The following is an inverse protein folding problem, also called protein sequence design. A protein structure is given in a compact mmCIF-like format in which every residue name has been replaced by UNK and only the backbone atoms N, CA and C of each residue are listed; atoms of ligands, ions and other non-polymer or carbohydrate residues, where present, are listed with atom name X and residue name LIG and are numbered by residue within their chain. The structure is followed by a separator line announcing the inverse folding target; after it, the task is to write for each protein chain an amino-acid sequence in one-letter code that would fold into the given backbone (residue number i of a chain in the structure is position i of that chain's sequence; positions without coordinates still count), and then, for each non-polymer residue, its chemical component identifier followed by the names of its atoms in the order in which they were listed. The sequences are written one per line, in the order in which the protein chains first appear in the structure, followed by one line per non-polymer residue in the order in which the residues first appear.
data_IF_304235650599
#
_entry.id   IF_304235650599
#
_cell.length_a   1.000
_cell.length_b   1.000
_cell.length_c   1.000
_cell.angle_alpha   90.00
_cell.angle_beta   90.00
_cell.angle_gamma   90.00
#
_symmetry.space_group_name_H-M   'P 1'
#
loop_
_entity.id
_entity.type
_entity.pdbx_description
1 polymer ?
#
# COMPACT_ATOMS: atom_id res chain seq x y z
N UNK A 1 -8.39 25.73 21.14
CA UNK A 1 -8.88 24.41 21.43
C UNK A 1 -8.50 23.39 20.80
N UNK A 2 -8.13 22.23 21.63
CA UNK A 2 -8.00 20.84 21.50
C UNK A 2 -9.05 20.32 21.60
N UNK A 3 -9.66 19.82 20.51
CA UNK A 3 -11.06 18.57 20.19
C UNK A 3 -10.11 17.12 20.42
N UNK A 4 -10.12 16.59 21.14
CA UNK A 4 -10.04 15.05 21.57
C UNK A 4 -11.01 14.18 20.97
N UNK A 5 -10.68 13.79 19.79
CA UNK A 5 -11.65 12.52 19.40
C UNK A 5 -11.15 11.03 20.40
N UNK A 6 -12.18 11.39 20.94
CA UNK A 6 -12.36 9.84 21.57
C UNK A 6 -12.39 8.81 21.18
N UNK A 7 -11.80 8.02 20.03
CA UNK A 7 -11.58 6.68 19.51
C UNK A 7 -12.61 5.77 20.81
N UNK A 8 -13.44 5.25 20.53
CA UNK A 8 -14.10 4.28 21.60
C UNK A 8 -13.29 2.85 21.30
N UNK A 9 -11.88 2.58 21.76
CA UNK A 9 -11.36 1.31 21.63
C UNK A 9 -12.48 0.10 22.17
N UNK A 10 -12.98 -0.59 21.48
CA UNK A 10 -14.02 -1.72 21.63
C UNK A 10 -12.10 -2.73 21.61
N UNK A 11 -12.18 -3.15 22.51
CA UNK A 11 -10.94 -4.18 23.11
C UNK A 11 -11.74 -5.67 22.68
N UNK A 12 -11.40 -5.99 21.17
CA UNK A 12 -11.62 -7.61 20.91
C UNK A 12 -9.82 -8.21 21.24
N UNK A 13 -10.10 -9.15 22.14
CA UNK A 13 -9.09 -9.68 22.24
C UNK A 13 -8.89 -11.00 21.33
N UNK A 14 -8.48 -10.96 20.08
CA UNK A 14 -8.52 -11.72 18.99
C UNK A 14 -7.04 -11.79 19.00
N UNK A 15 -6.53 -12.66 18.38
CA UNK A 15 -5.08 -12.93 17.83
C UNK A 15 -4.83 -12.62 16.12
N UNK A 16 -4.08 -11.83 15.58
CA UNK A 16 -3.96 -11.42 14.62
C UNK A 16 -4.95 -10.93 13.60
N UNK A 17 -5.93 -10.15 13.77
CA UNK A 17 -7.02 -9.24 13.41
C UNK A 17 -6.16 -8.99 11.64
N UNK A 18 -6.47 -9.27 10.67
CA UNK A 18 -6.18 -8.68 9.48
C UNK A 18 -7.26 -7.82 9.46
N UNK A 19 -6.64 -6.39 8.51
CA UNK A 19 -7.57 -5.32 7.98
C UNK A 19 -7.15 -4.91 7.11
N UNK A 20 -7.66 -4.00 5.66
CA UNK A 20 -7.37 -3.30 4.69
C UNK A 20 -6.91 -2.13 5.01
N UNK A 21 -5.83 -1.40 3.71
CA UNK A 21 -5.59 -0.07 4.03
C UNK A 21 -5.87 -0.34 1.95
N UNK A 22 -6.59 1.37 2.22
CA UNK A 22 -7.32 1.06 0.81
C UNK A 22 -6.48 2.42 0.88
N UNK A 23 -4.93 3.48 -0.28
CA UNK A 23 -4.47 4.33 -1.10
C UNK A 23 -5.18 4.64 -1.84
N UNK A 24 -6.21 5.92 -1.88
CA UNK A 24 -7.49 6.51 -2.50
C UNK A 24 -7.13 8.03 -2.96
N UNK A 25 -7.28 8.61 -4.14
CA UNK A 25 -7.08 9.45 -4.76
C UNK A 25 -7.91 9.28 -6.24
N UNK A 26 -9.52 10.41 -5.63
CA UNK A 26 -10.33 10.57 -7.10
C UNK A 26 -10.20 12.02 -7.48
N UNK A 27 -10.09 11.53 -8.49
CA UNK A 27 -10.48 13.18 -9.29
C UNK A 27 -10.88 13.67 -10.48
N UNK A 28 -12.01 12.37 -10.73
CA UNK A 28 -13.18 12.21 -11.72
C UNK A 28 -13.96 11.29 -11.44
N UNK A 29 -14.85 10.91 -12.16
CA UNK A 29 -15.94 10.17 -12.08
C UNK A 29 -15.81 8.56 -12.13
N UNK A 30 -15.02 8.45 -13.68
CA UNK A 30 -13.84 7.10 -13.32
C UNK A 30 -12.88 6.66 -12.26
N UNK A 31 -12.00 7.28 -11.47
CA UNK A 31 -11.52 6.95 -10.28
C UNK A 31 -12.51 6.87 -9.13
N UNK A 32 -13.48 7.68 -9.27
CA UNK A 32 -14.87 6.91 -8.38
C UNK A 32 -14.99 5.59 -7.98
N UNK A 33 -15.14 5.47 -9.38
CA UNK A 33 -15.76 3.89 -9.69
C UNK A 33 -14.90 2.76 -9.14
N UNK A 34 -13.24 3.02 -9.17
CA UNK A 34 -12.46 2.45 -8.87
C UNK A 34 -12.17 2.17 -7.32
N UNK A 35 -12.37 3.06 -6.71
CA UNK A 35 -12.43 3.24 -5.18
C UNK A 35 -13.87 2.19 -4.53
N UNK A 36 -14.93 2.56 -5.05
CA UNK A 36 -16.23 1.71 -4.52
C UNK A 36 -16.17 0.60 -5.38
N UNK A 37 -15.65 -0.14 -6.50
CA UNK A 37 -15.55 -1.24 -6.86
C UNK A 37 -14.59 -2.17 -6.34
N UNK A 38 -13.41 -1.42 -5.39
CA UNK A 38 -12.23 -1.92 -4.58
C UNK A 38 -12.65 -2.40 -3.19
N UNK A 39 -13.10 -0.96 -2.73
CA UNK A 39 -14.23 -1.63 -1.20
C UNK A 39 -15.24 -2.18 -1.64
N UNK A 40 -16.05 -2.40 -2.44
CA UNK A 40 -17.13 -3.70 -2.51
C UNK A 40 -16.25 -5.22 -2.82
N UNK A 41 -15.39 -5.20 -3.47
CA UNK A 41 -14.88 -6.11 -3.76
C UNK A 41 -14.29 -6.89 -2.48
N UNK A 42 -13.93 -6.04 -1.44
CA UNK A 42 -13.21 -6.46 -0.05
C UNK A 42 -14.06 -7.01 0.41
N UNK A 43 -15.15 -6.19 0.42
CA UNK A 43 -16.57 -6.53 1.34
C UNK A 43 -17.24 -8.07 0.85
N UNK A 44 -17.16 -8.48 -0.64
CA UNK A 44 -17.85 -9.34 -0.68
C UNK A 44 -16.94 -10.43 -0.39
N UNK A 45 -15.40 -11.18 -0.41
CA UNK A 45 -14.77 -11.70 0.28
C UNK A 45 -13.92 -11.50 1.73
N UNK A 46 -14.38 -10.52 2.32
CA UNK A 46 -14.15 -10.21 3.60
C UNK A 46 -14.73 -9.38 4.46
N UNK A 47 -16.24 -9.70 4.60
CA UNK A 47 -17.56 -8.93 5.01
C UNK A 47 -17.23 -8.12 6.58
N UNK A 48 -16.42 -9.16 7.33
CA UNK A 48 -16.66 -8.62 8.71
C UNK A 48 -14.85 -7.75 9.09
N UNK A 49 -14.20 -7.49 8.39
CA UNK A 49 -12.69 -6.96 8.15
C UNK A 49 -12.60 -5.98 8.15
N UNK A 50 -11.69 -5.57 9.23
CA UNK A 50 -11.63 -3.47 9.29
C UNK A 50 -10.96 -2.80 8.25
N UNK A 51 -11.53 -1.95 7.77
CA UNK A 51 -10.92 -1.09 6.21
C UNK A 51 -10.37 0.39 6.83
N UNK A 52 -9.22 0.70 5.99
CA UNK A 52 -9.07 2.41 6.80
C UNK A 52 -8.61 2.51 5.32
N UNK A 53 -8.95 3.46 4.96
CA UNK A 53 -9.28 4.29 3.80
C UNK A 53 -8.25 5.36 3.94
N UNK A 54 -6.91 5.82 3.15
CA UNK A 54 -6.34 6.87 3.42
C UNK A 54 -6.51 7.43 2.31
N UNK A 55 -7.21 8.67 1.90
CA UNK A 55 -7.63 10.17 1.06
C UNK A 55 -6.22 10.90 0.75
N UNK A 56 -5.89 10.57 -0.62
CA UNK A 56 -4.38 11.34 -0.76
C UNK A 56 -5.15 12.83 -2.00
N UNK A 57 -6.08 13.61 -0.96
CA UNK A 57 -6.15 14.44 -1.84
C UNK A 57 -7.46 14.53 -3.06
N UNK A 58 -8.43 13.88 -2.72
CA UNK A 58 -9.15 13.33 -3.40
C UNK A 58 -10.15 14.96 -3.97
N UNK A 59 -11.02 15.12 -4.69
CA UNK A 59 -11.62 16.08 -5.27
C UNK A 59 -12.74 15.17 -4.95
N UNK A 60 -13.30 15.86 -3.78
CA UNK A 60 -14.85 15.31 -2.79
C UNK A 60 -15.94 15.61 -3.75
N UNK A 61 -15.85 16.58 -4.85
CA UNK A 61 -17.15 16.69 -6.02
C UNK A 61 -17.18 15.70 -6.61
N UNK A 62 -16.62 14.57 -6.82
CA UNK A 62 -16.55 12.89 -7.65
C UNK A 62 -16.83 12.19 -6.43
N UNK A 63 -16.50 12.24 -5.28
CA UNK A 63 -17.03 10.88 -3.93
C UNK A 63 -18.64 11.34 -3.90
N UNK A 64 -19.25 9.88 -4.07
CA UNK A 64 -20.23 9.89 -4.18
C UNK A 64 -20.41 8.80 -3.07
N UNK A 65 -21.81 9.31 -2.13
CA UNK A 65 -21.95 8.96 -0.89
C UNK A 65 -22.07 7.61 -0.93
N UNK A 66 -21.38 6.96 -0.07
CA UNK A 66 -21.52 5.62 0.50
C UNK A 66 -21.69 5.13 1.71
N UNK A 67 -22.29 4.29 2.25
CA UNK A 67 -22.73 3.71 3.16
C UNK A 67 -21.25 2.71 3.56
N UNK A 68 -20.19 3.08 4.66
CA UNK A 68 -18.94 2.19 4.85
C UNK A 68 -19.32 1.69 6.05
N UNK A 69 -19.06 0.36 5.89
CA UNK A 69 -19.43 -0.66 6.98
C UNK A 69 -17.59 -0.84 7.82
N UNK A 70 -17.84 -0.87 8.79
CA UNK A 70 -16.42 -1.27 9.79
C UNK A 70 -14.83 -0.37 8.78
N UNK A 71 -15.86 0.81 8.94
CA UNK A 71 -14.31 1.21 8.03
C UNK A 71 -14.28 2.84 8.52
N UNK A 72 -12.94 3.32 8.85
CA UNK A 72 -12.49 4.67 9.19
C UNK A 72 -11.84 5.02 7.78
N UNK A 73 -11.84 6.92 7.46
CA UNK A 73 -11.16 7.17 6.87
C UNK A 73 -10.64 8.25 7.26
N UNK A 74 -9.16 8.48 6.85
CA UNK A 74 -8.28 9.61 7.03
C UNK A 74 -7.70 9.98 6.00
N UNK A 75 -8.25 11.38 6.07
CA UNK A 75 -8.19 12.65 5.13
C UNK A 75 -5.98 12.55 5.22
N UNK A 76 -5.53 12.63 4.17
CA UNK A 76 -4.29 12.89 4.48
C UNK A 76 -3.80 14.27 4.89
N UNK A 77 -3.04 14.62 6.05
CA UNK A 77 -2.27 16.05 5.87
C UNK A 77 -0.68 16.05 5.10
N UNK A 78 -0.49 14.96 4.03
CA UNK A 78 0.55 14.91 3.72
C UNK A 78 0.17 14.75 1.71
N UNK A 79 -0.25 15.88 1.35
CA UNK A 79 -0.92 15.67 -0.10
C UNK A 79 0.28 15.60 -1.14
N UNK A 80 -0.34 14.00 -1.89
CA UNK A 80 0.88 13.75 -3.04
C UNK A 80 1.70 12.30 -2.63
N UNK A 81 1.86 12.27 -1.64
CA UNK A 81 2.56 11.08 -0.89
C UNK A 81 2.43 9.69 -1.55
N UNK A 82 1.16 9.56 -1.86
CA UNK A 82 0.89 8.34 -2.11
C UNK A 82 0.82 7.05 -2.22
N UNK A 83 2.17 6.00 -2.68
CA UNK A 83 2.61 4.79 -1.64
C UNK A 83 3.49 4.92 -0.31
N UNK A 84 3.46 6.38 -0.21
CA UNK A 84 4.04 6.32 1.37
C UNK A 84 3.00 6.40 2.45
N UNK A 85 1.89 7.02 2.43
CA UNK A 85 1.17 7.41 3.17
C UNK A 85 0.16 5.72 4.19
N UNK A 86 -0.23 4.94 3.36
CA UNK A 86 -0.20 3.38 3.70
C UNK A 86 0.50 3.18 5.10
N UNK A 87 1.73 3.08 4.95
CA UNK A 87 3.26 2.94 6.01
C UNK A 87 3.14 3.98 7.33
N UNK A 88 2.79 5.26 6.35
CA UNK A 88 3.29 6.30 7.92
C UNK A 88 2.19 5.95 8.16
N UNK A 89 0.58 5.93 7.92
CA UNK A 89 -0.75 6.57 8.85
C UNK A 89 -0.63 5.06 9.51
N UNK A 90 -0.26 4.12 9.18
CA UNK A 90 -0.70 2.39 10.00
C UNK A 90 0.31 1.76 11.16
N UNK A 91 1.80 3.20 10.91
CA UNK A 91 2.36 3.30 11.79
C UNK A 91 1.77 4.05 13.11
N UNK A 92 1.35 5.59 12.84
CA UNK A 92 0.64 5.97 13.53
C UNK A 92 -0.65 5.70 14.48
N UNK A 93 -1.50 4.68 13.55
CA UNK A 93 -2.84 4.15 14.28
C UNK A 93 -2.80 2.57 13.55
N UNK A 94 -2.43 1.90 14.82
CA UNK A 94 -2.51 0.45 14.91
C UNK A 94 -4.37 0.11 15.09
N UNK A 95 -4.91 -0.02 13.99
CA UNK A 95 -6.17 -0.61 13.62
C UNK A 95 -6.48 -2.45 13.90
N UNK A 96 -4.80 -2.80 13.42
CA UNK A 96 -5.26 -4.33 13.41
C UNK A 96 -3.66 -4.89 13.19
N UNK A 97 -3.32 -5.84 13.23
CA UNK A 97 -2.31 -6.83 13.23
C UNK A 97 -1.46 -6.88 12.42
N UNK A 98 -2.42 -6.80 10.91
CA UNK A 98 -1.87 -7.27 10.01
C UNK A 98 -2.54 -6.29 8.67
N UNK A 99 -2.06 -5.86 8.22
CA UNK A 99 -2.62 -4.54 6.81
C UNK A 99 -2.24 -5.44 6.08
N UNK A 100 -3.32 -5.53 4.75
CA UNK A 100 -3.20 -5.65 3.40
C UNK A 100 -3.11 -4.15 2.98
N UNK A 101 -2.35 -3.80 2.26
CA UNK A 101 -2.42 -2.69 1.45
C UNK A 101 -2.19 -2.80 0.41
N UNK A 102 -3.30 -2.21 -0.28
CA UNK A 102 -3.86 -1.72 -1.87
C UNK A 102 -3.99 -0.67 -2.39
N UNK A 103 -4.22 -0.28 -3.41
CA UNK A 103 -4.69 0.77 -4.47
C UNK A 103 -6.11 1.02 -4.35
N UNK A 104 -6.77 1.83 -4.04
CA UNK A 104 -8.08 1.70 -4.84
C UNK A 104 -8.42 1.48 -6.19
N UNK A 105 -7.51 0.74 -7.08
CA UNK A 105 -7.53 0.48 -8.29
C UNK A 105 -7.39 -1.31 -8.32
N UNK A 106 -7.10 -1.60 -7.23
CA UNK A 106 -7.02 -3.10 -7.17
C UNK A 106 -8.89 -3.73 -6.78
N UNK A 107 -9.05 -4.66 -7.26
CA UNK A 107 -10.01 -5.87 -7.26
C UNK A 107 -9.79 -7.00 -6.84
N UNK A 108 -10.36 -7.72 -6.08
CA UNK A 108 -10.18 -9.03 -5.30
C UNK A 108 -11.45 -9.62 -5.79
N UNK A 109 -11.05 -10.81 -6.67
CA UNK A 109 -12.08 -11.61 -7.76
C UNK A 109 -12.27 -12.97 -6.59
N UNK A 110 -11.13 -13.50 -5.66
CA UNK A 110 -11.90 -14.58 -4.66
C UNK A 110 -11.39 -14.25 -3.69
N UNK A 111 -11.64 -15.13 -2.52
CA UNK A 111 -11.20 -15.21 -1.27
C UNK A 111 -9.37 -15.23 -0.82
N UNK A 112 -8.82 -14.83 -0.61
CA UNK A 112 -7.24 -15.66 -0.23
C UNK A 112 -6.36 -15.42 0.80
N UNK A 113 -6.41 -15.85 1.68
CA UNK A 113 -5.43 -16.23 2.51
C UNK A 113 -4.40 -14.82 2.68
N UNK A 114 -4.24 -13.73 3.71
CA UNK A 114 -3.68 -12.92 3.47
C UNK A 114 -2.53 -12.81 4.77
N UNK A 115 -2.81 -14.57 5.55
CA UNK A 115 -2.10 -14.64 6.43
C UNK A 115 -0.34 -14.63 6.50
N UNK A 116 0.66 -13.62 6.89
CA UNK A 116 1.81 -13.45 6.86
C UNK A 116 2.59 -13.49 8.56
N UNK A 117 3.73 -13.88 8.23
CA UNK A 117 4.64 -14.02 9.82
C UNK A 117 5.35 -12.88 9.86
N UNK A 118 5.61 -11.99 8.67
CA UNK A 118 6.59 -10.85 8.81
C UNK A 118 5.52 -9.80 8.08
N UNK A 119 5.73 -10.15 6.22
CA UNK A 119 5.52 -9.96 5.53
C UNK A 119 5.30 -10.32 4.19
N UNK A 120 4.47 -10.07 3.18
CA UNK A 120 4.42 -10.52 1.80
C UNK A 120 4.09 -8.87 0.89
N UNK A 121 5.02 -8.92 -0.64
CA UNK A 121 4.77 -7.96 -1.67
C UNK A 121 3.32 -8.76 -2.08
N UNK A 122 2.37 -8.07 -2.52
CA UNK A 122 1.41 -8.15 -3.16
C UNK A 122 2.11 -8.72 -4.60
N UNK A 123 2.84 -8.22 -5.57
CA UNK A 123 3.33 -8.03 -6.69
C UNK A 123 4.60 -7.73 -6.37
N UNK A 124 5.92 -7.79 -7.35
CA UNK A 124 7.01 -7.68 -7.28
C UNK A 124 7.44 -6.88 -8.64
N UNK A 125 8.37 -6.42 -8.66
CA UNK A 125 8.74 -6.32 -10.17
C UNK A 125 10.61 -6.26 -10.26
N UNK A 126 11.08 -6.54 -11.90
CA UNK A 126 12.51 -6.29 -11.84
C UNK A 126 12.99 -4.91 -11.62
N UNK A 127 14.18 -4.98 -11.90
CA UNK A 127 15.20 -3.44 -11.62
C UNK A 127 15.53 -3.07 -13.05
N UNK A 128 14.62 -3.25 -14.34
CA UNK A 128 14.74 -2.75 -15.63
C UNK A 128 14.22 -1.21 -15.78
N UNK A 129 13.24 -0.55 -14.65
CA UNK A 129 13.26 0.95 -14.69
C UNK A 129 13.34 1.64 -13.40
N UNK A 130 14.54 1.32 -13.14
CA UNK A 130 15.10 1.77 -11.33
C UNK A 130 15.52 3.44 -11.86
N UNK A 131 14.90 4.07 -10.92
CA UNK A 131 15.48 5.60 -10.90
C UNK A 131 16.55 5.72 -10.06
N UNK A 132 17.80 5.54 -10.14
CA UNK A 132 19.00 5.12 -9.28
C UNK A 132 19.52 6.76 -8.35
N UNK A 133 19.27 7.61 -8.97
CA UNK A 133 19.30 8.86 -8.70
C UNK A 133 18.86 9.24 -7.20
N UNK A 134 17.39 9.33 -7.71
CA UNK A 134 16.37 9.33 -7.09
C UNK A 134 16.07 8.44 -5.56
N UNK A 135 16.37 7.15 -6.15
CA UNK A 135 16.60 6.16 -5.22
C UNK A 135 17.29 6.38 -4.14
N UNK A 136 18.63 6.42 -4.46
CA UNK A 136 20.43 6.35 -4.00
C UNK A 136 20.10 7.80 -2.61
N UNK A 137 19.54 8.98 -3.21
CA UNK A 137 19.37 10.01 -2.37
C UNK A 137 18.08 9.36 -1.43
N UNK A 138 17.16 8.70 -1.54
CA UNK A 138 16.34 8.17 -0.18
C UNK A 138 16.91 7.10 0.85
N UNK A 139 17.81 6.42 -0.36
CA UNK A 139 18.65 5.60 0.92
C UNK A 139 19.69 6.27 1.62
N UNK A 140 20.12 7.08 1.03
CA UNK A 140 20.85 8.08 2.06
C UNK A 140 20.51 8.22 3.13
N UNK A 141 19.37 9.05 3.23
CA UNK A 141 18.68 9.79 4.25
C UNK A 141 18.89 8.42 5.54
N UNK A 142 19.14 7.56 5.11
CA UNK A 142 18.65 6.74 6.79
C UNK A 142 20.43 6.19 7.58
N UNK A 143 21.12 6.72 6.51
CA UNK A 143 22.80 6.80 7.10
C UNK A 143 23.15 5.07 7.42
N UNK A 144 22.63 4.05 6.51
CA UNK A 144 23.01 3.11 6.93
C UNK A 144 24.12 2.33 5.42
N UNK A 145 25.17 2.25 5.91
CA UNK A 145 25.80 1.60 4.68
C UNK A 145 25.47 0.17 4.19
N UNK A 146 25.04 -0.60 5.10
CA UNK A 146 24.91 -1.67 4.70
C UNK A 146 23.28 -1.81 4.01
N UNK A 147 22.62 -1.47 4.45
CA UNK A 147 21.52 -0.70 3.20
C UNK A 147 21.88 -0.66 2.03
N UNK A 148 22.96 0.29 2.26
CA UNK A 148 23.45 1.25 0.62
C UNK A 148 23.90 0.11 0.35
N UNK A 149 24.75 -0.39 0.71
CA UNK A 149 24.97 -1.78 -0.29
C UNK A 149 24.35 -3.03 -0.98
N UNK A 150 23.31 -3.25 -0.25
CA UNK A 150 22.25 -3.73 0.22
C UNK A 150 21.33 -3.78 -0.96
N UNK A 151 21.02 -2.47 -1.54
CA UNK A 151 20.38 -1.54 -1.91
C UNK A 151 21.42 -1.56 -3.50
N UNK A 152 22.75 -1.75 -3.96
CA UNK A 152 23.62 -1.43 -4.70
C UNK A 152 23.25 -2.99 -5.73
N UNK A 153 23.20 -4.56 -4.60
CA UNK A 153 23.28 -5.37 -4.85
C UNK A 153 21.60 -5.78 -5.55
N UNK A 154 21.61 -5.44 -6.82
CA UNK A 154 19.99 -5.64 -7.45
C UNK A 154 19.41 -7.62 -7.20
N UNK A 155 20.81 -8.04 -7.71
CA UNK A 155 20.25 -9.66 -7.37
C UNK A 155 19.71 -9.99 -5.54
N UNK A 156 19.73 -9.31 -4.76
CA UNK A 156 19.38 -9.64 -3.52
C UNK A 156 17.65 -9.27 -2.58
N UNK A 157 17.10 -8.13 -3.83
CA UNK A 157 15.51 -7.82 -3.59
C UNK A 157 15.18 -7.19 -5.06
N UNK A 158 14.01 -7.44 -5.09
CA UNK A 158 12.76 -6.68 -6.22
C UNK A 158 12.12 -5.70 -5.25
N UNK A 159 11.42 -5.10 -6.76
CA UNK A 159 10.40 -4.05 -6.20
C UNK A 159 9.69 -4.66 -5.93
N UNK A 160 8.76 -3.63 -5.07
CA UNK A 160 7.54 -3.75 -4.76
C UNK A 160 6.89 -3.05 -5.31
N UNK A 161 5.72 -3.49 -6.34
CA UNK A 161 4.42 -2.65 -7.02
C UNK A 161 3.70 -2.28 -6.58
N UNK A 162 3.36 -0.55 -6.77
CA UNK A 162 2.87 0.08 -5.82
C UNK A 162 2.46 0.10 -4.54
N UNK A 163 4.30 -0.32 -3.89
CA UNK A 163 3.98 -0.22 -2.28
C UNK A 163 3.15 -1.23 -2.06
N UNK A 164 2.14 -1.88 -2.74
CA UNK A 164 1.38 -2.76 -1.94
C UNK A 164 1.85 -4.33 -1.58
N UNK A 165 1.47 -4.45 -0.04
CA UNK A 165 2.12 -5.59 0.49
C UNK A 165 1.26 -6.28 1.84
N UNK A 166 1.00 -6.97 2.02
CA UNK A 166 0.60 -7.66 3.21
C UNK A 166 2.13 -7.55 4.32
N UNK A 167 1.85 -6.85 5.66
CA UNK A 167 2.49 -6.33 6.56
C UNK A 167 1.80 -6.37 7.96
N UNK A 168 2.63 -7.18 8.74
CA UNK A 168 2.88 -7.01 10.09
C UNK A 168 3.29 -5.78 10.39
N UNK A 169 1.98 -5.29 12.04
CA UNK A 169 2.21 -3.66 12.28
C UNK A 169 3.78 -3.91 13.14
N UNK A 170 3.88 -5.19 14.05
CA UNK A 170 5.03 -5.08 14.57
C UNK A 170 6.04 -5.23 13.94
N UNK A 171 6.36 -5.90 12.76
CA UNK A 171 7.46 -6.09 11.66
C UNK A 171 7.99 -4.43 11.27
N UNK A 172 6.76 -3.90 10.27
CA UNK A 172 6.65 -2.24 10.30
C UNK A 172 7.35 -1.58 11.27
N UNK A 173 6.58 -1.69 12.77
CA UNK A 173 7.43 -0.43 14.05
C UNK A 173 9.01 -1.49 13.72
N UNK A 174 9.23 -2.53 13.92
CA UNK A 174 10.86 -2.71 13.91
C UNK A 174 11.55 -1.78 12.42
N UNK A 175 11.12 -2.04 11.56
CA UNK A 175 11.71 -1.43 9.71
C UNK A 175 11.85 0.11 10.43
N UNK A 176 10.63 0.68 11.14
CA UNK A 176 10.68 2.11 11.28
C UNK A 176 11.67 2.73 12.44
N UNK A 177 11.77 1.65 13.77
CA UNK A 177 12.62 2.07 14.53
C UNK A 177 14.00 2.32 14.01
N UNK A 178 14.24 1.31 12.81
CA UNK A 178 15.77 1.28 12.49
C UNK A 178 15.88 2.61 11.19
N UNK A 179 15.03 2.84 10.77
CA UNK A 179 15.14 3.53 9.37
C UNK A 179 14.13 5.26 9.50
N UNK A 180 13.26 4.77 10.08
CA UNK A 180 12.76 6.44 10.52
C UNK A 180 11.86 6.49 9.09
N UNK A 181 10.98 5.50 8.70
CA UNK A 181 9.99 6.21 7.32
C UNK A 181 9.04 7.59 7.48
N UNK A 182 9.07 8.58 8.48
CA UNK A 182 9.06 9.65 8.07
C UNK A 182 9.56 10.40 7.81
N UNK A 183 11.07 10.13 7.60
CA UNK A 183 11.96 10.90 6.80
C UNK A 183 11.65 11.25 5.22
N UNK A 184 11.08 10.36 4.89
CA UNK A 184 10.49 10.12 3.43
C UNK A 184 9.53 11.35 2.96
N UNK A 185 8.91 11.89 3.87
CA UNK A 185 7.99 12.91 3.90
C UNK A 185 8.16 13.79 3.05
N UNK A 186 9.19 14.33 3.03
CA UNK A 186 9.88 15.83 2.30
C UNK A 186 10.60 15.17 1.09
N UNK A 187 10.60 13.87 0.98
CA UNK A 187 11.23 13.56 -0.22
C UNK A 187 10.24 12.99 -1.07
N UNK A 188 9.09 12.44 -1.17
CA UNK A 188 8.02 12.13 -1.88
C UNK A 188 6.98 13.06 -1.99
N UNK A 189 7.10 13.29 -3.52
CA UNK A 189 6.36 14.90 -3.82
C UNK A 189 5.98 14.47 -4.57
N UNK A 190 6.65 13.79 -5.35
CA UNK A 190 5.88 13.53 -6.86
C UNK A 190 5.78 12.34 -7.46
N UNK A 191 5.01 12.12 -8.55
CA UNK A 191 4.71 10.62 -9.32
C UNK A 191 6.39 9.65 -9.32
N UNK A 192 7.23 10.46 -9.97
CA UNK A 192 8.34 9.91 -10.44
C UNK A 192 9.02 9.93 -8.30
N UNK A 193 9.18 10.40 -7.52
CA UNK A 193 9.23 9.49 -6.21
C UNK A 193 8.45 8.57 -5.67
N UNK A 194 7.52 8.70 -6.15
CA UNK A 194 6.50 7.77 -5.58
C UNK A 194 6.88 6.42 -6.38
N UNK A 195 6.98 6.51 -7.59
CA UNK A 195 7.77 5.55 -8.08
C UNK A 195 9.27 4.60 -7.64
N UNK A 196 10.23 5.83 -7.16
CA UNK A 196 11.11 5.13 -6.75
C UNK A 196 11.17 5.03 -5.09
N UNK A 197 9.83 5.42 -4.15
CA UNK A 197 9.81 5.09 -2.92
C UNK A 197 9.10 3.21 -3.00
N UNK A 198 8.47 2.52 -4.27
CA UNK A 198 8.18 1.18 -4.79
C UNK A 198 9.69 0.77 -4.23
N UNK A 199 10.68 0.84 -5.12
CA UNK A 199 11.92 -0.09 -4.68
C UNK A 199 12.09 0.48 -2.90
N UNK A 200 11.93 1.77 -2.30
CA UNK A 200 13.19 1.83 -1.37
C UNK A 200 11.81 1.09 -0.45
N UNK A 201 11.11 1.23 -0.12
CA UNK A 201 10.28 0.18 0.64
C UNK A 201 10.48 -0.92 0.98
N UNK A 202 10.54 -1.36 -0.73
CA UNK A 202 10.63 -2.92 -0.89
C UNK A 202 11.95 -3.15 -0.57
N UNK A 203 13.34 -2.36 -0.29
CA UNK A 203 14.41 -2.94 -0.15
C UNK A 203 14.47 -3.02 1.76
N UNK A 204 13.50 -1.49 2.36
CA UNK A 204 13.85 -1.73 3.83
C UNK A 204 13.09 -3.42 4.06
N UNK A 205 12.12 -3.40 3.53
CA UNK A 205 11.59 -5.06 3.46
C UNK A 205 11.91 -5.89 4.20
N UNK A 206 12.65 -5.81 2.72
CA UNK A 206 13.63 -7.33 2.34
C UNK A 206 14.94 -7.40 2.97
N UNK A 207 15.25 -6.25 3.59
CA UNK A 207 16.96 -6.24 3.65
C UNK A 207 17.37 -7.28 5.00
N UNK A 208 16.95 -7.14 5.79
CA UNK A 208 16.41 -8.33 6.76
C UNK A 208 15.64 -9.71 6.70
N UNK A 209 15.16 -9.89 5.74
CA UNK A 209 14.07 -11.22 5.41
C UNK A 209 14.39 -11.67 4.17
N UNK A 210 13.20 -13.13 3.69
CA UNK A 210 13.89 -13.29 2.46
C UNK A 210 12.62 -12.52 1.76
N UNK A 211 13.30 -12.36 0.51
CA UNK A 211 11.89 -11.96 -0.47
C UNK A 211 11.08 -13.19 -0.40
N UNK A 212 9.53 -12.31 -0.25
CA UNK A 212 8.06 -13.36 -0.22
C UNK A 212 7.17 -12.35 -1.29
N UNK A 213 6.37 -13.14 -2.09
CA UNK A 213 5.51 -12.32 -2.81
C UNK A 213 4.26 -13.36 -2.54
N UNK A 214 3.06 -12.47 -3.03
CA UNK A 214 2.17 -13.38 -2.95
C UNK A 214 1.38 -13.79 -4.28
N UNK A 215 1.71 -13.24 -5.43
CA UNK A 215 1.29 -13.39 -6.66
C UNK A 215 2.18 -13.38 -7.98
N UNK A 216 3.53 -13.09 -7.68
CA UNK A 216 4.78 -13.16 -8.45
C UNK A 216 5.22 -11.63 -9.17
N UNK A 217 5.51 -11.59 -10.15
CA UNK A 217 5.97 -10.09 -11.03
C UNK A 217 4.59 -9.85 -11.49
N UNK A 218 4.13 -8.60 -11.47
CA UNK A 218 3.12 -7.85 -11.99
C UNK A 218 2.80 -8.19 -13.40
N UNK A 219 4.20 -7.93 -14.42
CA UNK A 219 4.04 -7.88 -16.01
C UNK A 219 4.12 -9.00 -16.26
N UNK A 220 4.26 -10.21 -15.78
CA UNK A 220 4.01 -11.75 -16.18
C UNK A 220 2.52 -12.09 -15.59
N UNK A 221 1.82 -11.30 -14.32
CA UNK A 221 0.31 -11.38 -13.93
C UNK A 221 -0.51 -10.63 -14.47
N UNK A 222 -0.71 -9.47 -14.93
CA UNK A 222 -1.60 -8.81 -15.44
C UNK A 222 -1.28 -8.29 -16.53
N UNK A 223 -1.86 -7.71 -17.69
CA UNK A 223 -1.76 -6.51 -18.70
C UNK A 223 -1.16 -5.28 -18.17
N UNK A 224 -0.10 -5.02 -19.08
CA UNK A 224 0.16 -3.55 -18.65
C UNK A 224 -0.90 -2.51 -19.63
N UNK A 225 -1.32 -1.90 -18.55
CA UNK A 225 -2.88 -0.73 -19.16
C UNK A 225 -3.79 -1.38 -19.29
N UNK A 226 -4.10 -2.41 -18.52
CA UNK A 226 -5.55 -2.75 -18.33
C UNK A 226 -6.65 -1.82 -18.34
N UNK A 227 -7.57 -1.27 -18.71
CA UNK A 227 -8.35 -0.35 -18.20
C UNK A 227 -9.71 -0.88 -17.55
N UNK A 228 -10.08 -0.01 -16.73
CA UNK A 228 -11.52 -0.24 -15.53
C UNK A 228 -12.40 -1.14 -16.28
N UNK A 229 -12.91 -0.69 -17.65
CA UNK A 229 -14.30 -1.29 -18.53
C UNK A 229 -13.46 -2.97 -18.67
N UNK A 230 -12.49 -3.18 -18.95
CA UNK A 230 -11.63 -4.69 -19.36
C UNK A 230 -11.63 -5.72 -18.43
N UNK A 231 -11.89 -5.09 -16.50
CA UNK A 231 -11.50 -5.87 -15.60
C UNK A 231 -12.54 -7.53 -15.66
N UNK A 232 -13.46 -7.47 -16.03
CA UNK A 232 -14.42 -8.44 -15.88
C UNK A 232 -13.49 -9.62 -16.94
N UNK A 233 -12.73 -9.51 -18.15
CA UNK A 233 -11.64 -10.41 -18.78
C UNK A 233 -10.95 -11.03 -17.76
N UNK A 234 -10.86 -10.22 -16.63
CA UNK A 234 -9.54 -10.48 -15.72
C UNK A 234 -9.94 -11.31 -14.31
N UNK A 235 -11.19 -11.58 -14.35
CA UNK A 235 -12.05 -11.95 -13.04
C UNK A 235 -11.30 -13.34 -12.28
N UNK A 236 -10.73 -14.36 -13.35
CA UNK A 236 -10.34 -15.48 -13.08
C UNK A 236 -8.98 -15.18 -11.95
N UNK A 237 -8.24 -14.29 -12.49
CA UNK A 237 -7.39 -13.63 -11.74
C UNK A 237 -7.72 -13.69 -9.84
N UNK A 238 -6.91 -13.88 -8.91
CA UNK A 238 -6.90 -13.80 -7.71
C UNK A 238 -7.56 -12.27 -7.51
N UNK A 239 -6.68 -11.26 -7.26
CA UNK A 239 -6.95 -10.33 -7.95
C UNK A 239 -6.54 -9.60 -9.31
N UNK A 240 -6.67 -8.22 -9.48
CA UNK A 240 -7.26 -7.86 -10.42
C UNK A 240 -6.42 -6.37 -10.15
N UNK A 241 -5.61 -5.64 -10.96
CA UNK A 241 -4.99 -3.80 -11.42
C UNK A 241 -5.55 -3.82 -12.13
N UNK A 242 -5.74 -2.38 -12.09
CA UNK A 242 -6.17 -1.58 -13.85
C UNK A 242 -5.41 -0.55 -13.24
N UNK A 243 -4.78 0.23 -14.70
CA UNK A 243 -4.13 1.01 -15.14
C UNK A 243 -4.39 2.55 -14.61
N UNK A 244 -4.07 3.02 -13.67
CA UNK A 244 -4.80 4.75 -13.58
C UNK A 244 -4.53 5.89 -13.91
N UNK A 245 -3.30 5.96 -14.64
CA UNK A 245 -2.61 7.39 -15.32
C UNK A 245 -1.87 8.31 -14.56
N UNK A 246 -2.11 8.16 -12.89
CA UNK A 246 -2.21 9.02 -12.10
C UNK A 246 -0.74 8.91 -11.54
#
# INVERSE_FOLDING_TARGET
MRQGFKIILFYYKNMNQIGFIILRHVNNDLTNNYWNHCYDSIRKYYPEHLILIIDDNSNYKYINEKRLYKTTVINSAYHGRGELLPYYYYLQNKLFDTAVIIHDSVFINTYIDMSVNKYKLIWEFEHNWDQIEDESRMIKLFNDKELLNFYENKNEWVGCFGSMSIIRHDYLIYVNDKYNISKLLDCVLTRYNRCSFERIIACLLQKNEKKITLLGNIHRYCPWGLHFNEKYKYTHLPLTKVWTGR
#
